data_IF_256275175186
#
_entry.id   IF_256275175186
#
_cell.length_a   1.000
_cell.length_b   1.000
_cell.length_c   1.000
_cell.angle_alpha   90.00
_cell.angle_beta   90.00
_cell.angle_gamma   90.00
#
_symmetry.space_group_name_H-M   'P 1'
#
loop_
_entity.id
_entity.type
_entity.pdbx_description
1 polymer ?
#
# COMPACT_ATOMS: atom_id res chain seq x y z
N UNK A 1 22.22 36.73 -41.28
CA UNK A 1 22.60 35.49 -41.29
C UNK A 1 22.82 34.95 -39.94
N UNK A 2 21.85 33.87 -39.63
CA UNK A 2 21.69 33.82 -37.95
C UNK A 2 21.44 32.54 -37.75
N UNK A 3 22.40 32.25 -36.73
CA UNK A 3 22.52 30.41 -35.96
C UNK A 3 24.12 30.21 -35.96
N UNK A 4 24.46 29.40 -35.31
CA UNK A 4 23.45 28.83 -33.82
C UNK A 4 23.67 29.06 -32.03
N UNK A 5 22.69 28.65 -31.55
CA UNK A 5 22.29 28.35 -30.13
C UNK A 5 23.27 27.49 -29.47
N UNK A 6 24.09 27.96 -28.88
CA UNK A 6 24.82 26.39 -28.40
C UNK A 6 24.23 26.63 -26.55
N UNK A 7 23.94 25.18 -26.56
CA UNK A 7 23.13 24.97 -25.07
C UNK A 7 23.42 25.42 -24.23
N UNK A 8 23.23 25.39 -22.93
CA UNK A 8 23.40 25.54 -21.19
C UNK A 8 23.15 24.22 -21.36
N UNK A 9 24.89 24.03 -20.20
CA UNK A 9 24.49 22.52 -18.81
C UNK A 9 23.56 22.57 -18.38
N UNK A 10 22.18 21.46 -17.99
CA UNK A 10 21.38 21.31 -17.27
C UNK A 10 22.25 21.34 -15.43
N UNK A 11 21.24 22.56 -14.78
CA UNK A 11 21.36 22.32 -13.38
C UNK A 11 20.80 21.14 -12.42
N UNK A 12 21.38 20.29 -12.04
CA UNK A 12 20.70 19.07 -10.86
C UNK A 12 19.95 19.91 -9.76
N UNK A 13 18.47 19.67 -10.41
CA UNK A 13 17.72 20.37 -9.25
C UNK A 13 17.98 18.96 -7.92
N UNK A 14 18.25 19.31 -6.61
CA UNK A 14 18.15 19.01 -5.65
C UNK A 14 16.30 18.40 -5.30
N UNK A 15 15.97 17.30 -5.38
CA UNK A 15 14.62 17.13 -5.41
C UNK A 15 14.43 16.83 -3.09
N UNK A 16 14.34 17.49 -2.54
CA UNK A 16 13.96 18.02 -1.20
C UNK A 16 12.65 17.31 -1.55
N UNK A 17 12.35 16.29 -1.19
CA UNK A 17 10.75 15.83 -1.21
C UNK A 17 10.31 16.07 0.48
N UNK A 18 9.86 17.09 0.15
CA UNK A 18 8.98 17.50 1.80
C UNK A 18 7.89 16.46 1.92
N UNK A 19 8.21 15.85 3.18
CA UNK A 19 6.56 15.51 3.52
C UNK A 19 6.01 16.18 3.80
N UNK A 20 4.75 16.72 3.28
CA UNK A 20 3.76 17.40 4.04
C UNK A 20 2.67 16.52 4.80
N UNK A 21 1.84 16.98 5.76
CA UNK A 21 0.51 16.07 6.58
C UNK A 21 1.29 15.09 7.76
N UNK A 22 0.63 15.68 8.95
CA UNK A 22 0.07 17.21 9.77
C UNK A 22 -0.33 17.42 10.70
N UNK A 23 -0.21 18.45 11.40
CA UNK A 23 -0.24 18.46 12.94
C UNK A 23 -1.67 17.88 13.61
N UNK A 24 -2.48 17.73 14.06
CA UNK A 24 -3.33 17.60 14.89
C UNK A 24 -4.29 16.12 14.78
N UNK A 25 -4.17 15.53 15.77
CA UNK A 25 -5.41 14.67 15.96
C UNK A 25 -4.07 13.40 17.24
N UNK A 26 -4.84 13.65 18.80
CA UNK A 26 -4.45 12.04 19.20
C UNK A 26 -5.32 10.91 18.75
N UNK A 27 -5.39 10.45 17.29
CA UNK A 27 -5.58 9.22 16.09
C UNK A 27 -4.30 8.37 17.40
N UNK A 28 -5.38 6.87 17.49
CA UNK A 28 -4.55 6.28 18.03
C UNK A 28 -2.99 5.73 17.26
N UNK A 29 -1.77 5.59 17.20
CA UNK A 29 -0.90 5.47 16.85
C UNK A 29 -1.51 3.96 15.98
N UNK A 30 -0.84 4.32 14.79
CA UNK A 30 -1.75 3.60 13.98
C UNK A 30 -0.61 1.87 14.52
N UNK A 31 -1.23 1.00 14.13
CA UNK A 31 -0.35 -0.13 14.86
C UNK A 31 0.27 -0.92 13.71
N UNK A 32 0.59 -0.12 12.53
CA UNK A 32 1.37 -0.91 10.68
C UNK A 32 -0.10 0.50 10.06
N UNK A 33 0.90 0.38 8.96
CA UNK A 33 0.95 1.05 7.95
C UNK A 33 0.66 0.10 6.51
N UNK A 34 0.10 0.17 5.49
CA UNK A 34 -0.27 -0.11 4.13
C UNK A 34 0.36 1.04 2.99
N UNK A 35 1.33 1.10 2.38
CA UNK A 35 1.32 2.26 1.51
C UNK A 35 1.52 0.86 0.04
N UNK A 36 0.46 1.70 -0.92
CA UNK A 36 0.47 1.36 -2.24
C UNK A 36 1.96 1.70 -2.94
N UNK A 37 2.44 0.66 -3.46
CA UNK A 37 3.73 1.09 -4.04
C UNK A 37 3.57 1.41 -5.46
N UNK A 38 2.78 1.69 -6.04
CA UNK A 38 2.10 2.48 -7.46
C UNK A 38 1.99 4.30 -6.87
N UNK A 39 0.85 4.09 -6.15
CA UNK A 39 0.68 5.73 -6.13
C UNK A 39 1.17 6.62 -4.41
N UNK A 40 2.28 5.54 -4.03
CA UNK A 40 2.72 6.11 -2.68
C UNK A 40 1.66 6.41 -1.52
N UNK A 41 0.34 6.13 -1.69
CA UNK A 41 -1.08 6.52 -0.93
C UNK A 41 -0.40 5.45 0.35
N UNK A 42 -0.60 5.98 1.26
CA UNK A 42 -0.49 5.07 2.87
C UNK A 42 -1.70 5.28 3.60
N UNK A 43 -1.83 3.83 4.06
CA UNK A 43 -3.43 3.59 4.58
C UNK A 43 -2.92 3.46 5.86
N UNK A 44 -3.05 3.92 7.20
CA UNK A 44 -3.05 4.07 8.88
C UNK A 44 -3.65 2.52 9.32
N UNK A 45 -3.16 1.59 9.55
CA UNK A 45 -4.10 0.37 10.05
C UNK A 45 -4.34 0.92 11.24
N UNK A 46 -5.12 1.37 12.22
CA UNK A 46 -5.96 1.57 13.25
C UNK A 46 -6.54 -0.08 14.47
N UNK A 47 -6.92 -0.43 13.68
CA UNK A 47 -7.60 -1.82 13.91
C UNK A 47 -7.24 -2.76 13.85
N UNK A 48 -7.24 -3.99 14.82
CA UNK A 48 -6.69 -5.18 14.44
C UNK A 48 -7.20 -6.24 13.36
N UNK A 49 -8.38 -5.66 12.94
CA UNK A 49 -8.86 -6.72 11.64
C UNK A 49 -9.17 -5.30 10.20
N UNK A 50 -8.68 -5.74 8.93
CA UNK A 50 -8.64 -4.65 7.88
C UNK A 50 -9.25 -5.47 7.25
N UNK A 51 -10.21 -5.05 6.26
CA UNK A 51 -10.86 -5.18 5.05
C UNK A 51 -10.12 -5.19 3.86
N UNK A 52 -9.72 -5.74 3.08
CA UNK A 52 -8.77 -5.10 1.46
C UNK A 52 -9.77 -5.30 0.30
N UNK A 53 -10.08 -4.66 -0.73
CA UNK A 53 -10.94 -4.57 -1.60
C UNK A 53 -11.74 -3.37 -2.35
N UNK A 54 -11.96 -3.60 -2.96
CA UNK A 54 -12.38 -2.63 -4.47
C UNK A 54 -13.31 -1.75 -3.83
N UNK A 55 -14.28 -2.33 -3.58
CA UNK A 55 -15.52 -2.21 -2.50
C UNK A 55 -15.27 -0.67 -1.49
N UNK A 56 -15.70 0.40 -1.68
CA UNK A 56 -15.72 1.60 -0.34
C UNK A 56 -16.18 0.75 0.47
N UNK A 57 -16.97 0.09 0.88
CA UNK A 57 -16.92 -0.58 2.46
C UNK A 57 -15.69 -1.60 3.00
N UNK A 58 -14.74 -1.36 1.84
CA UNK A 58 -13.16 -2.19 2.65
C UNK A 58 -13.16 -0.72 3.55
N UNK A 59 -11.59 -1.21 5.04
CA UNK A 59 -11.16 -0.42 5.10
C UNK A 59 -10.69 0.09 4.74
N UNK A 60 -9.66 -0.35 3.60
CA UNK A 60 -8.88 -0.26 2.50
C UNK A 60 -9.36 -0.56 1.42
N UNK A 61 -10.00 0.41 0.56
CA UNK A 61 -10.51 0.90 -0.43
C UNK A 61 -9.09 0.54 -1.43
N UNK A 62 -9.00 -0.61 -2.13
CA UNK A 62 -8.12 -0.83 -3.61
C UNK A 62 -8.58 -0.17 -5.23
N UNK A 63 -8.13 0.77 -5.68
CA UNK A 63 -8.99 1.20 -6.76
C UNK A 63 -8.22 0.73 -8.22
N UNK A 64 -8.80 -0.47 -7.98
CA UNK A 64 -8.09 -1.64 -9.07
C UNK A 64 -9.85 -2.63 -9.49
N UNK A 65 -9.70 -2.43 -10.90
CA UNK A 65 -10.61 -3.05 -11.44
C UNK A 65 -10.80 -4.52 -10.87
N UNK A 66 -8.94 -5.08 -10.87
CA UNK A 66 -8.66 -6.51 -11.23
C UNK A 66 -8.33 -7.00 -9.66
N UNK A 67 -9.10 -6.06 -8.92
CA UNK A 67 -9.51 -6.81 -7.47
C UNK A 67 -11.05 -7.09 -7.41
N UNK A 68 -11.06 -8.08 -6.47
CA UNK A 68 -11.96 -8.45 -5.98
C UNK A 68 -12.83 -7.59 -4.89
N UNK A 69 -14.45 -7.26 -5.13
CA UNK A 69 -14.77 -6.36 -3.83
C UNK A 69 -14.72 -6.61 -2.74
N UNK A 70 -14.59 -8.06 -1.97
CA UNK A 70 -13.88 -8.08 -0.59
C UNK A 70 -12.53 -8.98 -1.18
N UNK A 71 -11.41 -8.79 -0.89
CA UNK A 71 -10.49 -9.48 -1.86
C UNK A 71 -9.70 -9.99 -0.74
N UNK A 72 -9.23 -9.10 0.23
CA UNK A 72 -8.42 -10.09 1.00
C UNK A 72 -9.06 -9.29 2.88
N UNK A 73 -8.54 -9.79 3.93
CA UNK A 73 -8.38 -9.46 4.93
C UNK A 73 -6.99 -9.63 6.05
N UNK A 74 -6.83 -8.66 6.74
CA UNK A 74 -5.86 -8.78 6.99
C UNK A 74 -6.08 -8.63 8.85
N UNK A 75 -5.64 -9.94 9.39
CA UNK A 75 -5.86 -9.51 11.22
C UNK A 75 -4.86 -9.59 12.02
N UNK A 76 -4.35 -8.71 12.48
CA UNK A 76 -3.31 -8.77 13.66
C UNK A 76 -3.69 -9.60 14.85
N UNK A 77 -2.67 -11.01 14.76
CA UNK A 77 -3.01 -11.78 15.66
C UNK A 77 -2.50 -11.19 17.13
N UNK A 78 -3.06 -11.88 18.46
CA UNK A 78 -2.26 -11.57 19.63
C UNK A 78 -0.95 -11.40 19.86
N UNK A 79 -0.37 -11.91 19.37
CA UNK A 79 1.46 -12.20 19.21
C UNK A 79 1.63 -11.11 18.24
N UNK A 80 1.38 -9.85 18.15
CA UNK A 80 1.80 -8.82 17.22
C UNK A 80 1.86 -9.03 15.62
N UNK A 81 1.41 -10.38 15.46
CA UNK A 81 1.80 -10.68 13.90
C UNK A 81 0.24 -10.55 13.22
N UNK A 82 0.85 -9.70 12.05
CA UNK A 82 -0.37 -9.35 10.79
C UNK A 82 -0.34 -10.90 9.96
N UNK A 83 -1.68 -11.11 9.76
CA UNK A 83 -2.29 -12.37 8.92
C UNK A 83 -3.11 -12.11 7.67
N UNK A 84 -2.49 -12.18 6.34
CA UNK A 84 -3.32 -12.25 5.16
C UNK A 84 -4.31 -13.29 5.21
N UNK A 85 -5.59 -13.39 4.75
CA UNK A 85 -6.40 -14.09 4.46
C UNK A 85 -6.73 -13.74 3.03
N UNK A 86 -6.86 -14.79 2.05
CA UNK A 86 -7.82 -14.35 0.85
C UNK A 86 -9.37 -14.96 0.59
N UNK A 87 -10.05 -14.11 0.39
CA UNK A 87 -11.58 -14.15 0.77
C UNK A 87 -12.16 -15.16 -0.29
N UNK A 88 -11.26 -15.60 -1.23
CA UNK A 88 -12.31 -16.23 -2.48
C UNK A 88 -11.95 -15.72 -3.29
N UNK A 89 -10.55 -14.44 -3.83
CA UNK A 89 -10.45 -13.16 -4.83
C UNK A 89 -10.74 -14.03 -5.95
N UNK A 90 -11.13 -13.35 -6.86
CA UNK A 90 -11.04 -14.03 -8.48
C UNK A 90 -9.35 -14.35 -9.21
N UNK A 91 -8.44 -13.10 -8.68
CA UNK A 91 -7.02 -13.30 -9.20
C UNK A 91 -6.38 -13.77 -8.06
N UNK A 92 -6.79 -14.30 -7.01
CA UNK A 92 -6.32 -14.74 -5.55
C UNK A 92 -4.90 -13.57 -5.32
N UNK A 93 -4.64 -13.92 -3.92
CA UNK A 93 -3.68 -12.77 -3.05
C UNK A 93 -2.37 -13.39 -3.38
N UNK A 94 -1.50 -12.52 -3.70
CA UNK A 94 -0.12 -12.92 -3.55
C UNK A 94 0.62 -11.97 -2.63
N UNK A 95 1.72 -12.89 -1.93
CA UNK A 95 2.46 -12.32 -0.85
C UNK A 95 4.27 -12.51 -1.69
N UNK A 96 4.91 -11.04 -1.89
CA UNK A 96 6.21 -11.45 -2.12
C UNK A 96 6.24 -12.46 -3.58
N UNK A 97 4.99 -12.35 -4.40
CA UNK A 97 5.10 -12.77 -5.98
C UNK A 97 4.75 -14.24 -5.84
N UNK A 98 4.12 -14.44 -4.32
CA UNK A 98 3.58 -15.97 -4.14
C UNK A 98 2.29 -16.05 -3.84
N UNK A 99 1.67 -16.54 -4.53
CA UNK A 99 0.02 -16.92 -4.16
C UNK A 99 -0.43 -17.23 -2.82
N UNK A 100 -1.18 -16.79 -1.50
CA UNK A 100 -1.64 -17.31 -0.69
C UNK A 100 -3.22 -17.49 -0.03
N UNK A 101 -3.50 -18.28 0.41
CA UNK A 101 -4.67 -18.60 0.99
C UNK A 101 -4.57 -17.56 2.14
N UNK A 102 -3.92 -18.30 3.32
CA UNK A 102 -3.89 -17.86 4.61
C UNK A 102 -2.00 -17.54 4.71
N UNK A 103 -1.65 -16.39 5.53
CA UNK A 103 -0.19 -16.58 5.24
C UNK A 103 0.37 -15.15 6.26
N UNK A 104 0.99 -15.67 7.17
CA UNK A 104 1.66 -14.70 8.24
C UNK A 104 2.65 -13.43 7.52
N UNK A 105 2.41 -12.04 7.56
CA UNK A 105 3.23 -11.18 6.97
C UNK A 105 4.04 -10.73 8.03
N UNK A 106 5.34 -9.85 7.50
CA UNK A 106 6.42 -9.49 7.97
C UNK A 106 6.28 -7.76 7.57
N UNK A 107 6.74 -7.01 8.55
CA UNK A 107 6.81 -5.84 8.01
C UNK A 107 8.01 -5.81 7.04
N UNK A 108 7.59 -4.60 5.79
CA UNK A 108 8.77 -4.70 4.30
C UNK A 108 8.09 -5.95 3.30
N UNK A 109 6.97 -6.76 3.61
CA UNK A 109 6.38 -7.60 2.61
C UNK A 109 5.60 -7.02 2.43
N UNK A 110 4.95 -7.57 0.94
CA UNK A 110 4.36 -7.05 -0.08
C UNK A 110 3.06 -7.89 -0.35
N UNK A 111 2.15 -7.27 -0.40
CA UNK A 111 0.90 -8.07 -0.39
C UNK A 111 0.44 -7.74 -2.10
N UNK A 112 -0.17 -8.04 -2.89
CA UNK A 112 -0.18 -7.98 -4.74
C UNK A 112 -2.07 -8.66 -4.34
N UNK A 113 -3.13 -7.66 -4.61
CA UNK A 113 -4.24 -7.83 -5.10
C UNK A 113 -4.46 -7.27 -6.27
N UNK A 114 -4.93 -8.57 -7.41
CA UNK A 114 -5.08 -7.76 -8.21
C UNK A 114 -3.85 -7.50 -9.28
N UNK A 115 -3.77 -6.16 -9.68
CA UNK A 115 -2.60 -5.45 -10.30
C UNK A 115 -2.35 -3.97 -9.13
N UNK A 116 -2.77 -4.01 -7.95
CA UNK A 116 -2.21 -3.15 -7.03
C UNK A 116 -1.51 -3.90 -6.40
N UNK A 117 -0.40 -3.48 -5.90
CA UNK A 117 0.80 -4.21 -4.66
C UNK A 117 0.47 -2.89 -3.44
N UNK A 118 0.71 -3.90 -2.41
CA UNK A 118 0.34 -2.89 -1.34
C UNK A 118 1.85 -3.40 0.04
N UNK A 119 2.62 -2.61 0.22
CA UNK A 119 3.57 -3.16 1.18
C UNK A 119 2.82 -2.82 2.76
N UNK A 120 3.50 -3.85 3.40
CA UNK A 120 3.18 -3.86 4.83
C UNK A 120 4.78 -2.80 5.74
N UNK A 121 3.92 -1.51 6.23
CA UNK A 121 4.99 -0.63 7.13
C UNK A 121 4.93 -1.01 8.61
N UNK A 122 6.13 -0.77 9.67
CA UNK A 122 5.72 -0.69 10.96
C UNK A 122 5.15 1.00 10.72
#
# INVERSE_FOLDING_TARGET
ASHPFEALPSVPIRAASTVPVGSGNRAASPIATLVDAATGVSYPLTQSKVSLGREADNTVQVRDINASRHHAELVLQPQGVWVVTDLGSTNGTLVNGQEVATMPLKYGDRITLGTTELMLQP
#
